data_IF_123618265543
#
_entry.id   IF_123618265543
#
_cell.length_a   1.000
_cell.length_b   1.000
_cell.length_c   1.000
_cell.angle_alpha   90.00
_cell.angle_beta   90.00
_cell.angle_gamma   90.00
#
_symmetry.space_group_name_H-M   'P 1'
#
loop_
_entity.id
_entity.type
_entity.pdbx_description
1 polymer ?
#
# COMPACT_ATOMS: atom_id res chain seq x y z
N UNK A 1 -20.14 -10.40 -1.56
CA UNK A 1 -19.58 -9.91 0.07
C UNK A 1 -19.07 -8.51 0.27
N UNK A 2 -19.41 -7.25 -0.87
CA UNK A 2 -19.75 -6.26 0.06
C UNK A 2 -20.83 -5.64 1.24
N UNK A 3 -22.05 -6.16 0.96
CA UNK A 3 -22.96 -6.07 1.69
C UNK A 3 -23.29 -6.89 3.25
N UNK A 4 -22.34 -7.43 3.70
CA UNK A 4 -22.24 -8.08 4.92
C UNK A 4 -20.99 -7.45 5.27
N UNK A 5 -20.18 -6.81 4.61
CA UNK A 5 -19.13 -6.12 5.44
C UNK A 5 -19.45 -4.91 5.75
N UNK A 6 -20.30 -4.07 5.17
CA UNK A 6 -20.82 -2.88 5.24
C UNK A 6 -21.70 -2.85 6.52
N UNK A 7 -22.55 -3.75 7.08
CA UNK A 7 -23.20 -3.94 8.15
C UNK A 7 -22.32 -4.29 9.24
N UNK A 8 -21.45 -5.13 9.08
CA UNK A 8 -20.34 -5.79 10.37
C UNK A 8 -19.97 -4.77 10.71
N UNK A 9 -19.34 -3.89 9.95
CA UNK A 9 -18.15 -2.71 10.09
C UNK A 9 -18.44 -2.17 11.53
N UNK A 10 -19.81 -1.41 11.67
CA UNK A 10 -19.58 -0.79 12.69
C UNK A 10 -19.07 -1.47 14.56
N UNK A 11 -19.56 -2.87 14.19
CA UNK A 11 -19.23 -4.03 15.03
C UNK A 11 -17.89 -5.17 15.19
N UNK A 12 -17.22 -4.63 14.17
CA UNK A 12 -15.68 -5.32 14.13
C UNK A 12 -14.57 -4.07 14.97
N UNK A 13 -14.21 -4.93 15.93
CA UNK A 13 -13.21 -4.46 17.47
C UNK A 13 -12.43 -3.89 16.52
N UNK A 14 -11.78 -2.75 16.57
CA UNK A 14 -10.80 -2.28 16.14
C UNK A 14 -9.26 -3.26 16.28
N UNK A 15 -8.22 -3.53 15.70
CA UNK A 15 -7.24 -3.93 16.51
C UNK A 15 -6.39 -3.07 17.20
N UNK A 16 -5.60 -3.57 18.12
CA UNK A 16 -5.21 -2.94 18.80
C UNK A 16 -4.22 -2.70 17.60
N UNK A 17 -3.38 -0.86 18.15
CA UNK A 17 -2.56 -0.08 17.80
C UNK A 17 -1.43 -0.68 17.63
N UNK A 18 -0.85 -1.37 16.09
CA UNK A 18 0.72 -2.17 15.70
C UNK A 18 0.33 -3.17 15.46
N UNK A 19 -1.16 -3.75 15.16
CA UNK A 19 -1.00 -5.30 15.00
C UNK A 19 -1.06 -4.94 13.06
N UNK A 20 -0.71 -5.52 11.96
CA UNK A 20 -1.12 -5.54 10.82
C UNK A 20 -2.93 -5.76 10.33
N UNK A 21 -3.17 -5.22 9.56
CA UNK A 21 -4.67 -5.15 8.90
C UNK A 21 -4.89 -6.60 8.95
N UNK A 22 -6.35 -7.23 8.99
CA UNK A 22 -7.06 -8.18 8.70
C UNK A 22 -6.69 -8.30 7.27
N UNK A 23 -5.95 -9.00 6.27
CA UNK A 23 -6.79 -9.53 4.59
C UNK A 23 -7.73 -8.36 4.10
N UNK A 24 -8.73 -8.89 4.90
CA UNK A 24 -10.49 -8.26 4.89
C UNK A 24 -10.84 -6.75 4.84
N UNK A 25 -10.16 -6.45 6.05
CA UNK A 25 -9.95 -4.94 6.61
C UNK A 25 -9.18 -4.31 5.42
N UNK A 26 -8.13 -4.56 4.51
CA UNK A 26 -7.33 -4.13 4.01
C UNK A 26 -8.25 -4.18 2.65
N UNK A 27 -8.69 -4.81 2.09
CA UNK A 27 -9.72 -5.03 1.19
C UNK A 27 -10.81 -3.55 1.11
N UNK A 28 -11.47 -3.95 2.38
CA UNK A 28 -12.62 -3.21 2.47
C UNK A 28 -11.96 -1.57 2.25
N UNK A 29 -10.81 -1.10 3.03
CA UNK A 29 -10.19 0.27 3.65
C UNK A 29 -9.63 0.47 1.65
N UNK A 30 -9.44 -0.35 1.21
CA UNK A 30 -8.90 -0.14 -0.50
C UNK A 30 -10.20 0.41 -1.51
N UNK A 31 -11.14 -0.63 -1.02
CA UNK A 31 -12.84 -0.39 -1.55
C UNK A 31 -13.30 0.61 -0.64
N UNK A 32 -13.22 1.67 0.14
CA UNK A 32 -13.83 2.38 0.95
C UNK A 32 -13.17 3.65 0.38
N UNK A 33 -11.78 3.63 0.40
CA UNK A 33 -10.59 5.17 -0.46
C UNK A 33 -11.26 4.58 -2.01
N UNK A 34 -11.51 3.57 -2.42
CA UNK A 34 -12.01 4.06 -3.93
C UNK A 34 -13.50 4.38 -4.39
N UNK A 35 -14.05 4.43 -3.26
CA UNK A 35 -15.63 4.94 -3.05
C UNK A 35 -15.29 6.46 -3.08
N UNK A 36 -14.21 6.68 -2.50
CA UNK A 36 -14.02 7.92 -1.53
C UNK A 36 -13.30 8.99 -3.15
N UNK A 37 -12.18 8.67 -3.28
CA UNK A 37 -11.22 8.99 -4.16
C UNK A 37 -11.63 8.76 -5.81
N UNK A 38 -12.53 7.52 -5.94
CA UNK A 38 -12.89 7.29 -7.23
C UNK A 38 -11.67 6.23 -7.91
N UNK A 39 -12.19 5.89 -8.66
CA UNK A 39 -11.32 4.34 -9.33
C UNK A 39 -9.87 4.39 -9.62
N UNK A 40 -9.62 5.91 -10.29
CA UNK A 40 -8.73 6.20 -10.83
C UNK A 40 -7.81 6.41 -9.88
N UNK A 41 -7.97 6.74 -8.81
CA UNK A 41 -7.43 7.72 -8.05
C UNK A 41 -6.32 6.44 -7.32
N UNK A 42 -7.42 5.47 -6.84
CA UNK A 42 -6.78 4.57 -5.97
C UNK A 42 -6.52 2.77 -6.77
N UNK A 43 -6.61 3.34 -7.88
CA UNK A 43 -5.73 2.06 -9.34
C UNK A 43 -4.23 2.83 -9.09
N UNK A 44 -4.69 4.94 -8.91
CA UNK A 44 -2.83 5.14 -9.24
C UNK A 44 -2.08 4.64 -7.61
N UNK A 45 -3.17 5.12 -6.65
CA UNK A 45 -2.16 4.66 -5.67
C UNK A 45 -1.30 3.46 -5.14
N UNK A 46 -2.68 2.45 -6.34
CA UNK A 46 -2.13 1.23 -5.35
C UNK A 46 -0.85 0.92 -6.19
N UNK A 47 -0.82 1.57 -7.78
CA UNK A 47 0.38 1.32 -8.45
C UNK A 47 1.56 2.02 -7.78
N UNK A 48 1.44 3.21 -7.40
CA UNK A 48 2.45 4.32 -6.51
C UNK A 48 2.80 3.02 -5.72
N UNK A 49 2.34 2.69 -4.54
CA UNK A 49 2.74 1.33 -3.34
C UNK A 49 3.15 0.35 -4.00
N UNK A 50 2.98 -0.13 -4.89
CA UNK A 50 4.40 -1.36 -5.80
C UNK A 50 5.44 -0.95 -6.45
N UNK A 51 5.24 0.40 -6.79
CA UNK A 51 6.63 0.84 -7.30
C UNK A 51 7.39 1.40 -6.31
N UNK A 52 6.87 1.57 -4.82
CA UNK A 52 7.71 2.21 -4.07
C UNK A 52 7.96 0.04 -3.14
N UNK A 53 7.47 -0.98 -3.36
CA UNK A 53 7.99 -1.91 -2.59
C UNK A 53 9.01 -2.75 -3.56
N UNK A 54 8.97 -2.23 -5.17
CA UNK A 54 9.61 -2.85 -5.76
C UNK A 54 11.30 -1.84 -5.71
N UNK A 55 11.35 -0.65 -5.60
CA UNK A 55 12.26 0.37 -5.15
C UNK A 55 12.76 -0.38 -3.98
N UNK A 56 12.04 -0.18 -2.64
CA UNK A 56 12.56 -0.68 -1.59
C UNK A 56 13.42 -2.31 -1.58
N UNK A 57 12.81 -3.09 -2.18
CA UNK A 57 13.52 -4.69 -2.31
C UNK A 57 14.66 -4.08 -3.23
N UNK A 58 14.60 -3.48 -4.58
CA UNK A 58 16.16 -3.21 -5.01
C UNK A 58 17.00 -2.96 -3.98
N UNK A 59 16.98 -2.00 -3.15
CA UNK A 59 17.71 -1.27 -2.59
C UNK A 59 18.34 -1.97 -1.74
N UNK A 60 17.28 -3.24 -1.00
CA UNK A 60 17.81 -4.39 0.11
C UNK A 60 18.22 -5.48 -0.46
N UNK A 61 18.25 -5.63 -1.57
CA UNK A 61 18.72 -6.79 -2.47
C UNK A 61 20.19 -6.81 -2.59
N UNK A 62 20.68 -5.46 -2.68
CA UNK A 62 22.28 -5.81 -2.42
C UNK A 62 22.97 -5.23 -3.64
N UNK A 63 21.99 -5.72 -4.44
CA UNK A 63 22.35 -5.71 -6.42
C UNK A 63 22.72 -4.17 -7.13
N UNK A 64 22.20 -2.71 -6.21
CA UNK A 64 22.79 -2.11 -6.57
C UNK A 64 23.86 -1.60 -6.36
N UNK A 65 25.17 -1.09 -6.42
CA UNK A 65 26.17 -0.86 -5.93
C UNK A 65 26.67 0.37 -5.32
N UNK A 66 26.74 0.65 -4.33
CA UNK A 66 26.42 2.37 -3.39
C UNK A 66 26.99 3.45 -4.23
N UNK A 67 26.56 4.29 -3.79
CA UNK A 67 27.21 5.32 -5.26
C UNK A 67 26.55 5.53 -6.50
N UNK A 68 25.92 4.70 -7.03
CA UNK A 68 26.02 4.25 -8.19
C UNK A 68 24.83 5.11 -8.41
N UNK A 69 24.48 5.71 -10.19
CA UNK A 69 23.71 6.55 -10.74
C UNK A 69 22.13 5.91 -10.66
N UNK A 70 21.74 4.37 -10.72
CA UNK A 70 20.83 3.29 -10.53
C UNK A 70 20.42 3.58 -8.88
N UNK A 71 20.93 3.03 -8.33
CA UNK A 71 20.63 3.30 -6.54
C UNK A 71 20.57 4.40 -5.95
N UNK A 72 20.91 5.74 -6.58
CA UNK A 72 20.36 7.17 -6.74
C UNK A 72 18.89 7.07 -7.18
N UNK A 73 18.94 6.80 -7.97
CA UNK A 73 17.33 6.84 -9.16
C UNK A 73 16.35 6.38 -7.84
N UNK A 74 16.75 4.90 -8.10
CA UNK A 74 15.94 4.06 -7.13
C UNK A 74 15.31 4.71 -5.59
N UNK A 75 16.35 5.29 -5.08
CA UNK A 75 16.33 6.20 -3.66
C UNK A 75 14.95 6.65 -3.90
N UNK A 76 15.52 7.89 -5.04
CA UNK A 76 14.36 8.92 -5.37
C UNK A 76 13.46 8.65 -5.17
N UNK A 77 13.01 7.57 -6.17
CA UNK A 77 11.46 6.73 -6.64
C UNK A 77 10.76 6.54 -5.29
N UNK A 78 11.75 6.40 -4.05
CA UNK A 78 11.45 5.53 -2.69
C UNK A 78 10.68 6.36 -1.82
N UNK A 79 11.85 7.93 -1.92
CA UNK A 79 11.49 9.17 -1.05
C UNK A 79 10.77 10.11 -1.60
N UNK A 80 9.75 9.90 -2.61
CA UNK A 80 9.08 10.38 -3.37
C UNK A 80 7.49 10.41 -2.45
#
# INVERSE_FOLDING_TARGET
MRWYFRISHPYMLPLPPGDPSRPCEAEAIIEDEAEADGPLATSLTSRIYMMKRIAQSLLNSGELPEGSRARRDVQAIWDA
#
